data_IF_785152230670
#
_entry.id   IF_785152230670
#
_cell.length_a   1.000
_cell.length_b   1.000
_cell.length_c   1.000
_cell.angle_alpha   90.00
_cell.angle_beta   90.00
_cell.angle_gamma   90.00
#
_symmetry.space_group_name_H-M   'P 1'
#
loop_
_entity.id
_entity.type
_entity.pdbx_description
1 polymer ?
#
# COMPACT_ATOMS: atom_id res chain seq x y z
N UNK A 1 -16.14 67.15 -31.71
CA UNK A 1 -16.57 67.41 -30.67
C UNK A 1 -17.96 67.28 -29.73
N UNK A 2 -18.44 66.53 -29.08
CA UNK A 2 -17.63 64.85 -28.45
C UNK A 2 -18.76 64.14 -28.51
N UNK A 3 -18.57 62.50 -28.57
CA UNK A 3 -18.89 61.20 -28.04
C UNK A 3 -20.26 60.86 -26.97
N UNK A 4 -20.65 59.72 -28.06
CA UNK A 4 -20.96 58.81 -26.84
C UNK A 4 -21.49 57.62 -27.03
N UNK A 5 -20.48 56.67 -27.05
CA UNK A 5 -20.51 55.45 -27.59
C UNK A 5 -21.22 54.34 -26.36
N UNK A 6 -22.28 53.32 -26.52
CA UNK A 6 -22.51 52.49 -25.56
C UNK A 6 -21.60 51.65 -25.36
N UNK A 7 -21.69 50.94 -24.30
CA UNK A 7 -20.31 49.96 -23.57
C UNK A 7 -20.76 48.65 -24.23
N UNK A 8 -19.46 48.15 -25.10
CA UNK A 8 -19.44 46.63 -25.01
C UNK A 8 -19.39 46.00 -24.22
N UNK A 9 -20.00 44.68 -23.48
CA UNK A 9 -19.31 44.10 -22.53
C UNK A 9 -18.98 43.06 -22.84
N UNK A 10 -17.34 43.58 -22.34
CA UNK A 10 -16.25 42.17 -22.37
C UNK A 10 -16.54 40.90 -21.72
N UNK A 11 -16.69 40.11 -22.21
CA UNK A 11 -17.26 38.73 -21.70
C UNK A 11 -15.47 38.31 -21.26
N UNK A 12 -15.38 38.85 -20.18
CA UNK A 12 -14.24 37.92 -19.41
C UNK A 12 -14.37 36.71 -19.49
N UNK A 13 -13.63 36.37 -20.04
CA UNK A 13 -13.07 34.75 -20.32
C UNK A 13 -11.87 35.27 -19.28
N UNK A 14 -11.72 34.33 -17.35
CA UNK A 14 -11.68 33.48 -16.53
C UNK A 14 -10.81 32.63 -17.18
N UNK A 15 -8.99 33.06 -16.85
CA UNK A 15 -7.79 32.25 -17.08
C UNK A 15 -8.17 31.02 -16.10
N UNK A 16 -8.73 31.35 -14.71
CA UNK A 16 -8.57 30.12 -14.14
C UNK A 16 -9.31 28.90 -14.10
N UNK A 17 -8.79 28.05 -15.73
CA UNK A 17 -9.34 26.73 -15.19
C UNK A 17 -7.90 25.59 -14.97
N UNK A 18 -7.69 25.68 -13.61
CA UNK A 18 -6.87 24.50 -12.76
C UNK A 18 -5.79 24.12 -13.43
N UNK A 19 -4.72 24.61 -13.00
CA UNK A 19 -3.30 23.63 -13.31
C UNK A 19 -3.67 22.40 -13.46
N UNK A 20 -3.45 21.74 -14.78
CA UNK A 20 -2.90 20.10 -14.56
C UNK A 20 -1.72 20.02 -13.83
N UNK A 21 -1.48 19.47 -12.79
CA UNK A 21 -0.71 18.97 -11.78
C UNK A 21 -0.43 17.85 -12.63
N UNK A 22 0.86 17.85 -13.27
CA UNK A 22 1.70 16.76 -12.57
C UNK A 22 1.78 16.00 -11.71
N UNK A 23 0.90 15.00 -11.51
CA UNK A 23 1.23 14.53 -10.68
C UNK A 23 3.15 13.72 -10.06
N UNK A 24 3.69 14.43 -9.39
CA UNK A 24 4.62 13.84 -9.45
C UNK A 24 5.24 12.16 -9.11
N UNK A 25 3.94 11.55 -8.82
CA UNK A 25 4.02 9.73 -8.45
C UNK A 25 3.58 9.52 -10.27
N UNK A 26 4.23 8.57 -10.55
CA UNK A 26 3.69 7.55 -11.50
C UNK A 26 2.49 7.17 -11.60
N UNK A 27 1.19 6.84 -12.19
CA UNK A 27 -0.18 6.66 -12.07
C UNK A 27 -0.48 4.90 -11.17
N UNK A 28 -0.25 5.39 -9.75
CA UNK A 28 -0.56 4.40 -8.60
C UNK A 28 0.32 2.74 -8.92
N UNK A 29 1.42 2.49 -8.22
CA UNK A 29 1.68 1.64 -7.93
C UNK A 29 0.48 0.36 -7.46
N UNK A 30 -0.17 -0.23 -8.03
CA UNK A 30 -0.67 -0.97 -7.46
C UNK A 30 -0.34 -2.28 -6.69
N UNK A 31 -0.87 -3.07 -5.60
CA UNK A 31 -0.35 -4.28 -5.23
C UNK A 31 -0.17 -5.32 -5.96
N UNK A 32 -0.89 -5.84 -7.20
CA UNK A 32 -0.53 -6.15 -8.44
C UNK A 32 0.74 -6.12 -9.13
N UNK A 33 1.05 -4.49 -9.60
CA UNK A 33 2.25 -4.33 -9.93
C UNK A 33 3.38 -4.44 -9.19
N UNK A 34 2.88 -4.14 -7.99
CA UNK A 34 4.42 -4.55 -7.23
C UNK A 34 4.63 -5.75 -6.99
N UNK A 35 3.55 -7.02 -6.85
CA UNK A 35 4.09 -8.52 -6.73
C UNK A 35 5.06 -8.60 -8.13
N UNK A 36 4.08 -8.32 -9.50
CA UNK A 36 4.56 -8.66 -10.86
C UNK A 36 5.97 -8.36 -10.76
N UNK A 37 6.64 -7.14 -9.94
CA UNK A 37 7.82 -6.40 -10.28
C UNK A 37 8.61 -7.30 -9.11
N UNK A 38 8.24 -7.37 -7.96
CA UNK A 38 9.33 -8.56 -7.21
C UNK A 38 9.31 -9.94 -8.01
N UNK A 39 8.14 -10.79 -8.16
CA UNK A 39 8.19 -11.66 -9.51
C UNK A 39 9.69 -11.21 -10.18
N UNK A 40 9.46 -10.63 -10.75
CA UNK A 40 10.47 -9.97 -11.98
C UNK A 40 11.67 -9.97 -11.53
N UNK A 41 12.05 -9.30 -10.28
CA UNK A 41 13.16 -8.85 -9.50
C UNK A 41 13.85 -10.21 -8.65
N UNK A 42 13.14 -11.07 -8.32
CA UNK A 42 13.61 -12.40 -7.49
C UNK A 42 13.07 -13.51 -7.71
N UNK A 43 12.19 -13.71 -8.83
CA UNK A 43 11.39 -15.39 -9.00
C UNK A 43 10.34 -15.17 -8.16
N UNK A 44 9.56 -16.50 -8.20
CA UNK A 44 8.57 -17.42 -7.20
C UNK A 44 9.24 -17.31 -6.04
N UNK A 45 9.09 -17.13 -4.98
CA UNK A 45 9.35 -17.76 -3.49
C UNK A 45 8.66 -18.93 -2.99
N UNK A 46 8.83 -20.08 -2.84
CA UNK A 46 8.25 -21.36 -2.74
C UNK A 46 7.57 -21.83 -1.40
N UNK A 47 8.30 -21.06 -0.57
CA UNK A 47 8.31 -20.81 1.26
C UNK A 47 7.07 -19.63 1.82
N UNK A 48 5.89 -19.37 1.02
CA UNK A 48 5.16 -18.22 1.33
C UNK A 48 4.53 -18.65 2.27
N UNK A 49 3.96 -19.99 2.64
CA UNK A 49 3.25 -20.58 3.98
C UNK A 49 3.73 -20.65 5.11
N UNK A 50 5.52 -21.03 5.16
CA UNK A 50 6.71 -21.22 5.92
C UNK A 50 6.31 -19.85 6.50
N UNK A 51 6.85 -18.93 5.65
CA UNK A 51 7.75 -17.81 5.77
C UNK A 51 6.19 -16.92 6.73
N UNK A 52 5.05 -17.14 6.29
CA UNK A 52 3.58 -16.05 6.83
C UNK A 52 3.73 -17.02 8.36
N UNK A 53 4.10 -18.08 8.44
CA UNK A 53 3.76 -19.28 9.57
C UNK A 53 4.57 -18.11 10.76
N UNK A 54 5.98 -18.08 10.18
CA UNK A 54 7.30 -17.65 11.46
C UNK A 54 7.02 -16.20 11.51
N UNK A 55 6.23 -15.47 10.13
CA UNK A 55 6.08 -13.79 10.91
C UNK A 55 4.81 -13.92 12.35
N UNK A 56 4.03 -14.89 12.26
CA UNK A 56 2.99 -14.96 13.10
C UNK A 56 3.21 -15.56 14.61
N UNK A 57 4.51 -16.54 14.40
CA UNK A 57 5.50 -16.70 15.63
C UNK A 57 5.85 -15.81 16.10
N UNK A 58 6.80 -14.80 15.45
CA UNK A 58 7.72 -13.72 15.65
C UNK A 58 6.84 -13.19 15.76
N UNK A 59 5.38 -12.60 16.29
CA UNK A 59 4.76 -11.63 16.37
C UNK A 59 3.91 -12.28 17.88
N UNK A 60 3.93 -13.20 17.56
CA UNK A 60 3.50 -13.83 19.06
C UNK A 60 4.21 -13.85 20.23
N UNK A 61 5.61 -13.58 20.17
CA UNK A 61 6.40 -13.79 21.11
C UNK A 61 6.14 -12.41 22.72
N UNK A 62 6.10 -12.97 23.63
CA UNK A 62 6.14 -12.08 24.76
C UNK A 62 6.63 -10.54 24.49
N UNK A 63 7.94 -10.43 23.88
CA UNK A 63 8.95 -9.30 24.03
C UNK A 63 8.46 -8.71 22.13
N UNK A 64 7.93 -9.42 21.85
CA UNK A 64 7.33 -8.73 20.53
C UNK A 64 6.57 -7.40 20.19
N UNK A 65 7.23 -6.44 19.59
CA UNK A 65 6.46 -5.09 19.34
C UNK A 65 6.43 -4.99 17.81
N UNK A 66 5.50 -4.08 17.54
CA UNK A 66 5.04 -3.67 15.95
C UNK A 66 3.60 -3.82 16.37
N UNK A 67 2.95 -3.87 14.83
CA UNK A 67 1.67 -4.12 14.06
C UNK A 67 1.46 -5.21 12.73
N UNK A 68 0.40 -5.81 12.62
CA UNK A 68 0.50 -6.37 11.83
C UNK A 68 -1.10 -5.57 10.65
N UNK A 69 -0.80 -5.18 9.68
CA UNK A 69 -1.52 -4.51 8.49
C UNK A 69 -2.08 -5.30 7.60
N UNK A 70 -3.54 -4.90 7.08
CA UNK A 70 -3.83 -5.85 5.78
C UNK A 70 -4.53 -4.84 4.96
N UNK A 71 -4.48 -5.08 4.29
CA UNK A 71 -4.73 -4.05 2.76
C UNK A 71 -6.38 -5.22 1.97
N UNK A 72 -7.24 -4.41 1.99
CA UNK A 72 -8.45 -4.92 1.38
C UNK A 72 -8.80 -3.67 0.23
N UNK A 73 -9.08 -4.24 -1.10
CA UNK A 73 -9.68 -3.99 -2.00
C UNK A 73 -11.24 -4.08 -2.00
N UNK A 74 -11.72 -2.37 -1.80
CA UNK A 74 -13.48 -2.23 -2.86
C UNK A 74 -13.57 -1.77 -3.12
N UNK A 75 -13.70 -2.34 -4.03
CA UNK A 75 -14.02 -1.92 -5.56
C UNK A 75 -12.90 -0.90 -6.32
N UNK A 76 -12.77 0.77 -6.53
CA UNK A 76 -10.65 1.05 -6.94
C UNK A 76 -10.33 1.22 -5.86
N UNK A 77 -11.00 1.67 -4.42
CA UNK A 77 -10.46 2.07 -3.54
C UNK A 77 -9.62 0.63 -2.77
N UNK A 78 -8.23 1.20 -2.09
CA UNK A 78 -7.66 0.47 -1.00
C UNK A 78 -7.52 0.41 0.14
N UNK A 79 -8.11 0.18 0.97
CA UNK A 79 -7.93 0.32 2.36
C UNK A 79 -7.05 -0.35 3.32
N UNK A 80 -5.91 0.17 4.19
CA UNK A 80 -5.32 -0.63 5.34
C UNK A 80 -6.40 -0.13 6.33
N UNK A 81 -5.90 -1.73 7.10
CA UNK A 81 -6.33 -1.51 8.32
C UNK A 81 -5.33 -2.41 9.62
N UNK A 82 -5.54 -2.05 11.03
CA UNK A 82 -4.98 -2.66 11.38
C UNK A 82 -5.48 -4.62 12.01
N UNK A 83 -5.00 -5.43 12.08
CA UNK A 83 -5.39 -6.76 12.56
C UNK A 83 -4.62 -7.40 13.61
N UNK A 84 -5.30 -8.37 14.30
CA UNK A 84 -4.52 -8.61 15.98
C UNK A 84 -3.80 -10.39 14.57
N UNK A 85 -2.28 -10.03 15.04
CA UNK A 85 -1.44 -11.04 14.17
C UNK A 85 -2.37 -12.78 14.39
N UNK A 86 -2.29 -13.10 15.60
CA UNK A 86 -3.29 -14.40 15.35
C UNK A 86 -4.69 -14.37 15.09
N UNK A 87 -5.50 -13.62 14.28
CA UNK A 87 -6.72 -13.53 13.97
C UNK A 87 -6.40 -13.81 12.31
N UNK A 88 -4.63 -13.70 11.59
CA UNK A 88 -4.93 -14.42 10.92
C UNK A 88 -4.67 -15.87 10.79
N UNK A 89 -4.40 -16.46 11.42
CA UNK A 89 -4.50 -18.16 11.61
C UNK A 89 -5.74 -18.99 11.32
N UNK A 90 -6.84 -18.31 11.24
CA UNK A 90 -8.26 -18.65 10.79
C UNK A 90 -8.55 -17.72 9.71
N UNK A 91 -8.17 -16.82 9.03
CA UNK A 91 -8.28 -16.00 8.07
C UNK A 91 -8.31 -16.53 6.83
N UNK A 92 -9.52 -16.22 5.98
CA UNK A 92 -9.24 -16.35 4.26
C UNK A 92 -8.18 -15.06 3.72
N UNK A 93 -6.96 -15.53 3.82
CA UNK A 93 -5.91 -15.03 3.29
C UNK A 93 -6.04 -14.58 2.02
N UNK A 94 -6.82 -14.50 1.27
CA UNK A 94 -7.23 -14.19 -0.21
C UNK A 94 -7.83 -13.09 -0.36
N UNK A 95 -8.44 -12.49 0.93
CA UNK A 95 -9.62 -11.46 1.24
C UNK A 95 -8.25 -10.00 1.22
N UNK A 96 -7.27 -10.74 1.04
CA UNK A 96 -6.47 -9.41 1.30
C UNK A 96 -5.46 -9.26 -0.22
N UNK A 97 -5.29 -8.19 -0.06
CA UNK A 97 -4.46 -7.56 -1.39
C UNK A 97 -2.74 -7.68 -0.75
N UNK A 98 -2.76 -7.33 0.40
CA UNK A 98 -1.24 -6.95 1.07
C UNK A 98 -1.69 -7.21 2.55
N UNK A 99 -0.51 -8.02 3.09
CA UNK A 99 -0.05 -8.33 4.59
C UNK A 99 0.81 -7.69 4.48
N UNK A 100 1.20 -6.92 5.76
CA UNK A 100 2.55 -6.23 6.31
C UNK A 100 2.76 -6.67 7.83
N UNK A 101 3.59 -7.27 7.89
CA UNK A 101 4.25 -7.30 9.59
C UNK A 101 5.54 -6.28 9.10
N UNK A 102 4.98 -5.42 10.09
CA UNK A 102 6.00 -4.23 10.80
C UNK A 102 6.09 -4.60 12.02
N UNK A 103 7.47 -5.15 12.42
CA UNK A 103 7.78 -6.13 13.80
C UNK A 103 8.74 -5.99 14.04
N UNK A 104 9.18 -6.31 15.68
CA UNK A 104 10.19 -5.97 15.95
C UNK A 104 10.31 -6.62 17.60
N UNK A 105 11.08 -6.74 18.41
CA UNK A 105 11.40 -7.04 19.78
C UNK A 105 12.02 -5.85 20.69
N UNK A 106 11.63 -5.52 21.77
CA UNK A 106 12.05 -5.01 22.68
C UNK A 106 14.00 -4.56 22.95
N UNK A 107 14.20 -5.89 22.32
CA UNK A 107 15.63 -5.77 22.09
C UNK A 107 16.57 -4.73 20.81
N UNK A 108 15.46 -4.54 20.36
CA UNK A 108 15.40 -3.52 19.56
C UNK A 108 15.99 -3.58 17.82
N UNK A 109 15.77 -5.14 17.33
CA UNK A 109 15.78 -5.82 16.39
C UNK A 109 13.94 -4.86 15.61
N UNK A 110 14.32 -4.87 14.19
CA UNK A 110 12.89 -3.64 13.51
C UNK A 110 12.95 -4.82 12.11
N UNK A 111 11.88 -5.60 11.76
CA UNK A 111 11.88 -5.93 10.29
C UNK A 111 10.32 -5.90 10.05
N UNK A 112 10.50 -5.62 8.41
CA UNK A 112 9.09 -5.51 7.53
C UNK A 112 8.89 -7.05 6.41
N UNK A 113 7.83 -7.54 6.80
CA UNK A 113 7.53 -8.67 5.95
C UNK A 113 6.17 -8.20 4.91
N UNK A 114 6.23 -8.26 4.10
CA UNK A 114 5.03 -8.17 3.01
C UNK A 114 4.86 -9.33 2.34
N UNK A 115 3.45 -9.77 2.53
CA UNK A 115 2.78 -11.15 1.40
C UNK A 115 1.81 -10.46 0.38
N UNK A 116 1.74 -11.24 -0.43
CA UNK A 116 0.61 -10.63 -1.63
C UNK A 116 0.08 -12.43 -1.49
N UNK A 117 -0.75 -13.10 -0.99
CA UNK A 117 -1.74 -13.61 -0.85
C UNK A 117 -2.46 -14.83 -2.13
N UNK A 118 -2.72 -13.62 -2.96
CA UNK A 118 -3.06 -14.25 -4.13
C UNK A 118 -2.04 -14.73 -5.31
N UNK A 119 -0.79 -14.01 -5.07
CA UNK A 119 0.14 -14.43 -5.70
C UNK A 119 0.90 -15.23 -5.05
N UNK A 120 1.22 -15.55 -4.08
CA UNK A 120 1.66 -16.45 -3.33
C UNK A 120 3.32 -16.31 -3.08
N UNK A 121 3.06 -14.44 -3.20
CA UNK A 121 4.58 -14.15 -3.18
C UNK A 121 4.66 -13.47 -1.64
N UNK A 122 5.98 -13.16 -0.99
CA UNK A 122 6.48 -12.23 -0.14
C UNK A 122 7.31 -11.41 -0.46
N UNK A 123 8.11 -10.46 0.97
CA UNK A 123 9.28 -10.03 0.58
C UNK A 123 9.51 -9.30 1.87
N UNK A 124 11.19 -10.01 2.72
CA UNK A 124 11.60 -9.20 3.59
C UNK A 124 12.51 -8.21 3.14
N UNK A 125 11.75 -6.77 4.47
CA UNK A 125 12.45 -6.19 4.32
C UNK A 125 13.36 -5.68 5.80
N UNK A 126 14.63 -5.92 6.09
CA UNK A 126 15.68 -5.89 6.93
C UNK A 126 15.47 -3.87 7.44
N UNK A 127 15.14 -3.38 7.73
CA UNK A 127 15.84 -2.45 8.34
C UNK A 127 17.38 -2.49 9.27
N UNK A 128 18.58 -1.83 8.87
CA UNK A 128 19.84 -1.82 9.28
C UNK A 128 19.66 -0.92 10.21
#
# INVERSE_FOLDING_TARGET
>A
MPNTSTPHVQTVTDPCRSQVEHSPFPAELTPDLLADRLIDEHGYETDFDMQFNACIDAMAQDDAVGRTWVFIREGAELHMRHIATLDLLDADLTLYEMILFDGGNIHGDLWKHVFFPRQKLHHFVCEA
#
